data_IF_639482369326
#
_entry.id   IF_639482369326
#
_cell.length_a   1.000
_cell.length_b   1.000
_cell.length_c   1.000
_cell.angle_alpha   90.00
_cell.angle_beta   90.00
_cell.angle_gamma   90.00
#
_symmetry.space_group_name_H-M   'P 1'
#
loop_
_entity.id
_entity.type
_entity.pdbx_description
1 polymer ?
#
# COMPACT_ATOMS: atom_id res chain seq x y z
N UNK A 1 -20.31 -0.88 -62.44
CA UNK A 1 -19.83 -1.93 -61.93
C UNK A 1 -18.71 -1.96 -61.03
N UNK A 2 -19.34 -2.39 -59.64
CA UNK A 2 -18.63 -2.05 -57.82
C UNK A 2 -17.09 -2.32 -58.20
N UNK A 3 -16.80 -1.19 -57.32
CA UNK A 3 -14.89 -0.94 -56.68
C UNK A 3 -15.26 -1.84 -55.58
N UNK A 4 -14.41 -2.90 -55.39
CA UNK A 4 -14.77 -3.36 -54.17
C UNK A 4 -13.31 -2.75 -53.21
N UNK A 5 -13.19 -2.08 -52.32
CA UNK A 5 -11.63 -1.71 -51.78
C UNK A 5 -11.71 -2.07 -50.44
N UNK A 6 -11.15 -3.21 -50.45
CA UNK A 6 -10.86 -4.13 -48.95
C UNK A 6 -9.89 -3.23 -48.14
N UNK A 7 -10.20 -2.51 -47.28
CA UNK A 7 -9.95 -1.54 -46.23
C UNK A 7 -9.71 -2.95 -45.24
N UNK A 8 -8.40 -3.42 -44.95
CA UNK A 8 -8.01 -4.38 -44.11
C UNK A 8 -8.01 -2.99 -42.33
N UNK A 9 -8.87 -3.47 -41.52
CA UNK A 9 -8.87 -3.24 -40.34
C UNK A 9 -7.87 -3.46 -39.90
N UNK A 10 -6.50 -2.91 -39.55
CA UNK A 10 -5.88 -2.57 -38.09
C UNK A 10 -5.98 -2.76 -37.18
N UNK A 11 -6.59 -4.09 -36.28
CA UNK A 11 -6.48 -3.40 -34.94
C UNK A 11 -5.29 -2.75 -34.09
N UNK A 12 -6.33 -1.55 -34.29
CA UNK A 12 -4.96 -0.37 -33.43
C UNK A 12 -5.02 -0.57 -31.62
N UNK A 13 -4.13 -1.65 -31.49
CA UNK A 13 -3.99 -1.31 -30.05
C UNK A 13 -3.32 -0.09 -29.86
N UNK A 14 -4.32 0.78 -29.15
CA UNK A 14 -3.68 1.78 -28.10
C UNK A 14 -2.63 1.99 -27.62
N UNK A 15 -1.60 1.90 -28.66
CA UNK A 15 -0.15 2.07 -27.55
C UNK A 15 -0.60 3.78 -27.05
N UNK A 16 -0.64 3.56 -25.88
CA UNK A 16 -0.70 5.08 -25.16
C UNK A 16 1.28 5.30 -25.43
N UNK A 17 0.78 6.65 -26.11
CA UNK A 17 2.49 7.36 -26.20
C UNK A 17 3.11 7.15 -24.68
N UNK A 18 4.45 6.27 -24.90
CA UNK A 18 5.29 6.17 -23.94
C UNK A 18 5.15 7.41 -23.41
N UNK A 19 4.96 7.62 -21.68
CA UNK A 19 5.50 8.88 -21.20
C UNK A 19 6.60 8.73 -20.93
N UNK A 20 7.38 9.66 -21.77
CA UNK A 20 8.75 9.87 -21.99
C UNK A 20 9.12 10.21 -20.79
N UNK A 21 9.34 9.00 -19.53
CA UNK A 21 9.85 9.63 -18.42
C UNK A 21 11.31 10.39 -18.06
N UNK A 22 12.09 11.26 -17.30
CA UNK A 22 12.84 11.16 -16.71
C UNK A 22 14.60 10.58 -17.13
N UNK A 23 15.51 11.37 -17.98
CA UNK A 23 16.37 10.95 -18.42
C UNK A 23 17.22 9.75 -18.14
N UNK A 24 18.03 8.55 -18.62
CA UNK A 24 18.28 7.03 -18.56
C UNK A 24 19.22 7.41 -16.67
N UNK A 25 19.54 8.26 -16.63
CA UNK A 25 20.02 8.31 -15.45
C UNK A 25 18.54 7.82 -14.23
N UNK A 26 17.76 8.51 -14.01
CA UNK A 26 16.13 8.59 -13.36
C UNK A 26 15.83 7.13 -13.49
N UNK A 27 15.82 6.30 -14.27
CA UNK A 27 15.52 4.84 -14.83
C UNK A 27 16.05 4.24 -13.50
N UNK A 28 17.27 4.48 -13.91
CA UNK A 28 18.31 3.59 -13.11
C UNK A 28 18.57 3.70 -11.46
N UNK A 29 18.30 5.19 -11.08
CA UNK A 29 18.29 5.28 -9.79
C UNK A 29 16.83 4.52 -9.38
N UNK A 30 15.64 4.75 -10.10
CA UNK A 30 14.29 3.93 -9.83
C UNK A 30 14.37 2.51 -9.33
N UNK A 31 15.46 1.93 -10.43
CA UNK A 31 15.69 0.43 -10.48
C UNK A 31 16.34 -0.12 -9.41
N UNK A 32 17.70 0.67 -8.65
CA UNK A 32 18.28 0.54 -8.03
C UNK A 32 17.68 0.49 -6.19
N UNK A 33 16.56 1.55 -6.49
CA UNK A 33 15.30 2.18 -5.16
C UNK A 33 14.89 0.52 -5.10
N UNK A 34 14.08 -0.14 -5.99
CA UNK A 34 13.20 -0.80 -6.26
C UNK A 34 14.01 -2.55 -6.06
N UNK A 35 15.10 -2.56 -6.60
CA UNK A 35 15.93 -3.78 -5.60
C UNK A 35 15.89 -3.46 -4.32
N UNK A 36 16.55 -2.44 -3.68
CA UNK A 36 16.92 -2.53 -2.32
C UNK A 36 15.68 -2.41 -1.74
N UNK A 37 13.86 -2.02 -2.20
CA UNK A 37 13.46 -2.36 -1.01
C UNK A 37 12.70 -3.38 -1.57
N UNK A 38 13.00 -4.37 -2.68
CA UNK A 38 12.68 -5.59 -2.93
C UNK A 38 13.91 -6.45 -2.03
N UNK A 39 15.15 -6.13 -2.01
CA UNK A 39 15.64 -7.17 -0.46
C UNK A 39 15.48 -6.56 0.27
N UNK A 40 15.17 -5.63 1.06
CA UNK A 40 14.53 -5.25 2.21
C UNK A 40 13.00 -6.11 2.83
N UNK A 41 12.53 -5.80 1.65
CA UNK A 41 10.99 -6.76 2.40
C UNK A 41 11.65 -8.48 2.07
N UNK A 42 12.66 -8.73 1.41
CA UNK A 42 12.76 -10.11 1.85
C UNK A 42 13.52 -10.58 2.59
N UNK A 43 14.08 -9.63 3.28
CA UNK A 43 15.11 -9.81 4.64
C UNK A 43 13.82 -9.89 5.67
N UNK A 44 13.34 -8.45 5.52
CA UNK A 44 12.50 -8.56 6.87
C UNK A 44 11.57 -9.42 7.11
N UNK A 45 10.57 -9.74 5.69
CA UNK A 45 9.95 -10.72 6.19
C UNK A 45 10.85 -11.83 6.70
N UNK A 46 11.65 -12.16 6.05
CA UNK A 46 12.31 -13.31 6.60
C UNK A 46 12.59 -13.88 8.23
N UNK A 47 13.75 -12.43 8.10
CA UNK A 47 13.95 -12.33 9.88
C UNK A 47 13.17 -12.07 10.77
N UNK A 48 11.89 -11.45 10.46
CA UNK A 48 10.70 -11.27 11.15
C UNK A 48 10.15 -12.32 11.80
N UNK A 49 9.79 -13.13 10.33
CA UNK A 49 8.89 -14.29 10.93
C UNK A 49 9.35 -15.10 12.18
N UNK A 50 10.27 -15.89 12.61
CA UNK A 50 10.18 -16.42 13.86
C UNK A 50 10.07 -15.44 15.25
N UNK A 51 10.27 -14.12 15.34
CA UNK A 51 9.65 -13.40 15.84
C UNK A 51 8.25 -13.10 16.58
N UNK A 52 7.74 -12.94 15.17
CA UNK A 52 6.31 -13.16 14.97
C UNK A 52 5.78 -14.01 15.32
N UNK A 53 5.93 -14.95 15.01
CA UNK A 53 5.55 -16.53 15.18
C UNK A 53 5.34 -16.72 16.80
N UNK A 54 6.52 -16.58 17.72
CA UNK A 54 6.81 -16.33 19.13
C UNK A 54 5.90 -15.73 19.72
N UNK A 55 5.53 -14.08 19.15
CA UNK A 55 4.86 -13.69 19.96
C UNK A 55 2.82 -13.63 19.61
N UNK A 56 2.50 -14.65 18.19
CA UNK A 56 1.16 -14.96 17.88
C UNK A 56 0.88 -16.06 18.93
N UNK A 57 2.01 -17.28 19.34
CA UNK A 57 2.20 -18.32 19.59
C UNK A 57 1.79 -17.93 21.53
N UNK A 58 2.66 -16.78 22.34
CA UNK A 58 2.15 -16.34 23.63
C UNK A 58 0.37 -15.43 23.47
N UNK A 59 -0.15 -15.87 24.68
CA UNK A 59 -1.18 -15.06 25.05
C UNK A 59 -0.85 -13.65 25.95
N UNK A 60 -1.98 -12.82 25.65
CA UNK A 60 -2.09 -11.00 26.39
C UNK A 60 -2.99 -11.08 26.68
N UNK A 61 -3.64 -9.85 27.64
CA UNK A 61 -4.63 -9.44 28.36
C UNK A 61 -4.90 -8.44 28.01
N UNK A 62 -3.86 -7.96 27.26
CA UNK A 62 -3.90 -6.51 26.47
C UNK A 62 -4.48 -6.48 25.00
N UNK A 63 -5.99 -5.80 24.92
CA UNK A 63 -6.88 -5.43 24.07
C UNK A 63 -6.38 -4.39 23.19
N UNK A 64 -5.90 -3.62 23.47
CA UNK A 64 -5.41 -2.31 23.12
C UNK A 64 -4.26 -1.44 23.45
N UNK A 65 -3.50 -0.77 22.29
CA UNK A 65 -2.45 -0.04 22.63
C UNK A 65 -2.76 1.20 23.74
N UNK A 66 -4.20 1.54 24.08
CA UNK A 66 -4.75 2.70 24.34
C UNK A 66 -4.82 2.09 26.01
N UNK A 67 -4.61 0.90 26.34
CA UNK A 67 -5.21 -0.16 27.81
C UNK A 67 -3.80 -0.74 28.31
N UNK A 68 -2.69 -0.88 27.79
CA UNK A 68 -1.61 -1.60 27.69
C UNK A 68 0.04 -1.05 27.60
N UNK A 69 1.07 -1.15 28.21
CA UNK A 69 2.05 -0.34 27.40
C UNK A 69 2.66 -1.29 26.20
N UNK A 70 2.47 -2.64 26.49
CA UNK A 70 2.74 -3.58 25.88
C UNK A 70 1.58 -4.46 25.37
N UNK A 71 1.38 -3.69 23.86
CA UNK A 71 0.41 -4.27 23.44
C UNK A 71 1.47 -4.86 21.85
N UNK A 72 0.68 -6.00 21.24
CA UNK A 72 0.92 -7.10 20.32
C UNK A 72 -0.07 -7.09 19.46
N UNK A 73 -0.62 -6.57 18.28
CA UNK A 73 -1.58 -6.66 17.48
C UNK A 73 -1.72 -8.59 17.02
N UNK A 74 -2.96 -8.69 16.98
CA UNK A 74 -3.37 -10.05 16.56
C UNK A 74 -2.82 -10.81 17.83
N UNK A 75 -2.24 -10.71 18.92
CA UNK A 75 -2.34 -11.94 20.16
C UNK A 75 -3.35 -11.90 20.50
N UNK A 76 -3.18 -13.68 20.77
CA UNK A 76 -4.44 -14.26 21.73
C UNK A 76 -5.08 -13.48 22.95
N UNK A 77 -6.08 -13.73 23.26
CA UNK A 77 -6.31 -12.92 24.93
C UNK A 77 -6.68 -14.75 25.75
N UNK A 78 -5.96 -15.12 26.79
CA UNK A 78 -5.85 -16.15 27.22
C UNK A 78 -7.63 -17.29 27.50
N UNK A 79 -8.13 -16.31 26.95
CA UNK A 79 -10.13 -16.70 27.30
C UNK A 79 -9.88 -17.39 25.86
N UNK A 80 -9.29 -16.83 24.73
CA UNK A 80 -9.65 -17.37 23.33
C UNK A 80 -8.69 -18.19 22.85
N UNK A 81 -7.51 -18.91 23.85
CA UNK A 81 -6.80 -19.78 23.67
C UNK A 81 -7.21 -20.85 23.95
N UNK A 82 -8.36 -20.19 25.58
CA UNK A 82 -9.18 -21.88 26.17
C UNK A 82 -9.98 -22.14 25.41
N UNK A 83 -10.77 -21.43 24.38
CA UNK A 83 -11.51 -21.80 23.44
C UNK A 83 -10.96 -22.84 22.17
N UNK A 84 -9.69 -22.27 21.43
CA UNK A 84 -9.10 -22.68 20.45
C UNK A 84 -8.99 -23.73 21.36
N UNK A 85 -8.31 -24.17 22.33
CA UNK A 85 -7.89 -25.29 23.03
C UNK A 85 -8.90 -26.13 23.16
N UNK A 86 -10.52 -26.04 23.32
CA UNK A 86 -11.61 -26.80 23.24
C UNK A 86 -12.02 -27.44 22.36
N UNK A 87 -11.35 -27.06 21.00
CA UNK A 87 -11.87 -27.64 19.66
C UNK A 87 -10.68 -28.10 18.97
N UNK A 88 -9.55 -28.70 20.16
CA UNK A 88 -8.18 -29.34 20.00
C UNK A 88 -7.05 -28.80 18.97
N UNK A 89 -7.00 -27.39 19.24
CA UNK A 89 -6.04 -26.45 18.70
C UNK A 89 -5.14 -25.68 19.57
N UNK A 90 -4.35 -25.44 19.30
CA UNK A 90 -2.96 -24.53 20.06
C UNK A 90 -2.69 -23.12 19.43
N UNK A 91 -2.53 -22.58 19.98
CA UNK A 91 -1.66 -21.35 19.99
C UNK A 91 -0.79 -21.29 18.98
N UNK A 92 0.22 -22.18 18.83
CA UNK A 92 0.90 -22.50 17.60
C UNK A 92 -0.14 -22.46 16.58
N UNK A 93 -0.92 -23.47 16.21
CA UNK A 93 -2.02 -23.73 15.43
C UNK A 93 -2.42 -22.46 14.31
N UNK A 94 -3.36 -21.13 15.84
CA UNK A 94 -3.70 -19.71 14.92
C UNK A 94 -2.52 -19.41 14.68
N UNK A 95 -0.92 -19.36 15.55
CA UNK A 95 0.02 -18.69 14.94
C UNK A 95 0.52 -18.73 13.66
N UNK A 96 0.76 -20.37 13.23
CA UNK A 96 0.96 -20.48 11.84
C UNK A 96 -0.63 -20.07 10.82
N UNK A 97 -1.78 -20.12 10.92
CA UNK A 97 -2.51 -20.03 10.18
C UNK A 97 -2.49 -18.03 10.33
N UNK A 98 -2.09 -17.52 11.05
CA UNK A 98 -2.16 -15.88 11.02
C UNK A 98 -0.86 -15.36 9.96
N UNK A 99 0.31 -16.04 10.42
CA UNK A 99 1.57 -16.28 9.57
C UNK A 99 1.14 -16.52 8.33
N UNK A 100 0.25 -17.31 8.21
CA UNK A 100 0.28 -17.97 6.46
C UNK A 100 -0.87 -16.68 5.73
N UNK A 101 -1.94 -16.01 6.55
CA UNK A 101 -2.22 -14.76 5.65
C UNK A 101 -1.48 -13.79 5.54
N UNK A 102 -0.48 -13.32 6.87
CA UNK A 102 0.27 -12.06 6.85
C UNK A 102 1.24 -12.67 4.87
N UNK A 103 1.62 -13.54 5.11
CA UNK A 103 2.68 -14.23 3.98
C UNK A 103 1.78 -13.81 2.86
N UNK A 104 0.45 -14.59 2.75
CA UNK A 104 0.12 -14.28 1.42
C UNK A 104 -0.46 -13.31 0.84
N UNK A 105 -0.58 -12.17 1.88
CA UNK A 105 -0.83 -10.62 1.79
C UNK A 105 0.16 -10.05 1.19
N UNK A 106 1.71 -10.44 1.70
CA UNK A 106 2.78 -9.86 1.25
C UNK A 106 3.03 -10.68 -0.34
N UNK A 107 2.39 -11.54 -0.90
CA UNK A 107 2.93 -12.28 -1.83
C UNK A 107 2.32 -11.70 -2.73
N UNK A 108 0.80 -11.35 -2.17
CA UNK A 108 -0.34 -10.61 -3.51
C UNK A 108 0.26 -9.28 -3.78
N UNK A 109 1.03 -8.42 -3.39
CA UNK A 109 1.74 -6.97 -3.61
C UNK A 109 3.16 -7.66 -4.36
N UNK A 110 3.67 -8.37 -3.84
CA UNK A 110 5.07 -8.67 -4.04
C UNK A 110 5.14 -9.07 -5.32
N UNK A 111 3.82 -9.94 -5.81
CA UNK A 111 4.32 -10.70 -7.00
C UNK A 111 3.66 -9.90 -8.17
N UNK A 112 2.63 -8.71 -8.34
CA UNK A 112 2.67 -7.60 -9.39
C UNK A 112 3.69 -6.85 -8.99
N UNK A 113 4.68 -6.61 -8.11
CA UNK A 113 5.47 -5.28 -8.09
C UNK A 113 6.48 -5.85 -9.03
N UNK A 114 6.94 -7.01 -8.52
CA UNK A 114 7.93 -7.98 -9.43
C UNK A 114 7.31 -7.82 -10.85
N UNK A 115 6.12 -8.12 -11.46
CA UNK A 115 5.88 -8.67 -12.73
C UNK A 115 5.97 -6.85 -13.14
N UNK A 116 5.47 -5.86 -12.92
CA UNK A 116 5.44 -4.83 -12.98
C UNK A 116 6.91 -4.34 -13.48
N UNK A 117 7.60 -4.33 -12.38
CA UNK A 117 8.96 -3.83 -12.51
C UNK A 117 9.77 -4.46 -13.54
N UNK A 118 9.32 -6.07 -14.23
CA UNK A 118 9.99 -6.57 -15.22
C UNK A 118 9.67 -5.87 -16.11
N UNK A 119 8.46 -6.42 -16.55
CA UNK A 119 7.56 -5.81 -17.90
C UNK A 119 7.83 -4.19 -17.95
N UNK A 120 7.85 -3.69 -17.50
CA UNK A 120 7.35 -2.16 -17.91
C UNK A 120 8.78 -1.20 -16.93
N UNK A 121 10.10 -1.53 -17.01
CA UNK A 121 11.01 -1.09 -16.42
C UNK A 121 11.14 0.13 -17.05
N UNK A 122 11.06 0.74 -18.37
CA UNK A 122 11.22 2.29 -19.00
C UNK A 122 10.02 2.91 -18.86
N UNK A 123 9.00 2.13 -17.58
CA UNK A 123 7.81 3.56 -17.64
C UNK A 123 7.81 3.96 -15.86
N UNK A 124 8.38 5.13 -15.96
CA UNK A 124 8.49 6.03 -14.74
C UNK A 124 7.32 5.58 -13.63
N UNK A 125 5.77 5.77 -14.33
CA UNK A 125 5.22 5.85 -13.20
C UNK A 125 4.74 4.05 -12.64
N UNK A 126 4.94 3.20 -13.82
CA UNK A 126 5.07 1.66 -13.85
C UNK A 126 5.75 1.58 -12.30
N UNK A 127 7.20 1.76 -12.15
CA UNK A 127 8.45 1.46 -11.29
C UNK A 127 7.88 2.38 -10.32
N UNK A 128 7.67 3.27 -10.24
CA UNK A 128 6.54 3.74 -8.74
C UNK A 128 5.49 3.35 -8.31
N UNK A 129 4.87 2.68 -8.73
CA UNK A 129 3.66 2.01 -8.74
C UNK A 129 4.24 0.54 -8.07
N UNK A 130 5.57 -0.34 -8.89
CA UNK A 130 5.91 -1.45 -8.35
C UNK A 130 6.50 -1.14 -6.83
N UNK A 131 7.47 0.25 -7.32
CA UNK A 131 7.88 0.45 -5.34
C UNK A 131 6.78 0.45 -4.66
N UNK A 132 5.52 1.11 -4.17
CA UNK A 132 4.54 1.21 -3.72
C UNK A 132 4.15 -0.16 -3.31
N UNK A 133 3.66 -1.19 -4.58
CA UNK A 133 3.36 -2.09 -4.11
C UNK A 133 4.42 -2.68 -3.04
N UNK A 134 5.52 -2.83 -3.03
CA UNK A 134 6.53 -3.82 -2.45
C UNK A 134 6.28 -2.71 -1.04
N UNK A 135 6.16 -1.25 -1.03
CA UNK A 135 6.07 -0.72 0.42
C UNK A 135 5.11 -1.55 1.31
N UNK A 136 3.47 -1.59 0.67
CA UNK A 136 2.60 -1.97 1.21
C UNK A 136 2.48 -3.54 0.92
N UNK A 137 3.23 -4.34 0.68
CA UNK A 137 3.40 -5.29 0.57
C UNK A 137 4.07 -5.66 2.12
N UNK A 138 4.76 -5.20 2.44
CA UNK A 138 6.15 -5.24 3.90
C UNK A 138 5.29 -4.55 5.05
N UNK A 139 4.78 -3.58 5.01
CA UNK A 139 4.47 -2.76 5.84
C UNK A 139 3.05 -2.70 6.35
N UNK A 140 2.09 -3.81 5.76
CA UNK A 140 0.66 -4.08 6.17
C UNK A 140 0.41 -5.13 7.21
N UNK A 141 1.42 -6.23 6.92
CA UNK A 141 1.46 -7.11 7.74
C UNK A 141 2.56 -6.95 9.10
N UNK A 142 2.11 -7.33 10.04
CA UNK A 142 2.45 -7.24 11.48
C UNK A 142 3.97 -7.85 11.72
N UNK A 143 4.51 -8.67 10.35
CA UNK A 143 5.66 -9.28 10.47
C UNK A 143 7.15 -8.16 10.97
N UNK A 144 6.63 -7.24 9.78
CA UNK A 144 7.91 -6.04 10.45
C UNK A 144 7.90 -5.71 11.91
N UNK A 145 6.88 -5.34 12.30
CA UNK A 145 6.68 -4.94 13.78
C UNK A 145 7.83 -5.81 14.99
N UNK A 146 7.27 -7.02 14.97
CA UNK A 146 8.43 -8.24 15.43
C UNK A 146 10.19 -7.81 15.17
N UNK A 147 9.98 -7.48 14.15
CA UNK A 147 11.58 -7.87 13.59
C UNK A 147 12.17 -6.10 14.65
N UNK A 148 11.57 -5.16 14.43
CA UNK A 148 11.29 -3.75 14.86
C UNK A 148 11.56 -3.95 16.37
N UNK A 149 10.88 -4.23 17.15
CA UNK A 149 11.04 -5.09 18.59
C UNK A 149 12.87 -5.67 18.95
N UNK A 150 12.96 -6.18 18.11
CA UNK A 150 14.54 -7.02 18.03
C UNK A 150 15.81 -6.03 17.54
N UNK A 151 15.58 -5.17 16.65
CA UNK A 151 16.66 -4.50 15.40
C UNK A 151 15.70 -3.07 15.66
N UNK A 152 15.77 -2.05 16.86
CA UNK A 152 15.12 -0.75 15.88
C UNK A 152 15.69 -0.18 15.35
N UNK A 153 17.45 -0.46 14.50
CA UNK A 153 17.39 0.02 13.45
C UNK A 153 16.20 0.22 11.84
N UNK A 154 15.33 -0.60 12.09
CA UNK A 154 14.79 -0.83 10.93
C UNK A 154 12.91 0.02 11.15
N UNK A 155 13.12 0.84 12.45
CA UNK A 155 11.77 1.61 12.18
C UNK A 155 11.85 2.37 11.47
N UNK A 156 12.56 3.56 11.30
CA UNK A 156 12.26 4.69 10.70
C UNK A 156 12.55 4.71 9.10
N UNK A 157 13.13 3.30 8.30
CA UNK A 157 13.16 2.56 7.11
C UNK A 157 12.00 2.13 6.87
N UNK A 158 11.38 1.42 7.64
CA UNK A 158 9.81 0.92 7.45
C UNK A 158 8.78 1.81 7.62
N UNK A 159 8.98 3.05 8.76
CA UNK A 159 7.81 4.05 8.43
C UNK A 159 7.65 4.70 7.12
N UNK A 160 9.51 5.30 6.87
CA UNK A 160 9.39 5.82 5.23
C UNK A 160 8.79 5.34 4.40
N UNK A 161 8.94 3.54 4.48
CA UNK A 161 8.07 2.77 3.69
C UNK A 161 6.67 2.88 3.39
N UNK A 162 6.26 2.67 4.45
CA UNK A 162 4.96 2.68 4.74
C UNK A 162 4.14 3.96 4.19
N UNK A 163 4.67 5.39 4.58
CA UNK A 163 4.32 6.68 4.42
C UNK A 163 4.72 6.56 2.70
N UNK A 164 5.44 6.25 2.00
CA UNK A 164 5.62 6.43 0.95
C UNK A 164 5.13 5.18 -0.15
N UNK A 165 4.27 4.08 0.61
CA UNK A 165 3.50 3.52 -0.50
C UNK A 165 1.91 4.00 0.46
N UNK A 166 1.58 4.06 1.34
CA UNK A 166 0.26 5.07 0.99
C UNK A 166 -0.17 6.32 0.78
N UNK A 167 1.05 7.13 0.82
CA UNK A 167 1.06 8.48 -0.11
C UNK A 167 1.06 8.52 -1.59
N UNK A 168 1.55 6.95 -1.92
CA UNK A 168 1.46 6.64 -3.68
C UNK A 168 0.12 6.08 -3.83
N UNK A 169 -0.56 4.88 -2.86
CA UNK A 169 -1.80 4.96 -3.22
C UNK A 169 -2.84 5.94 -3.22
N UNK A 170 -2.50 7.22 -2.31
CA UNK A 170 -3.73 8.16 -2.49
C UNK A 170 -3.39 8.77 -3.60
N UNK A 171 -1.92 9.33 -4.49
CA UNK A 171 -2.18 9.95 -5.46
C UNK A 171 -2.75 8.91 -6.79
N UNK A 172 -2.27 7.91 -6.75
CA UNK A 172 -3.14 6.82 -8.10
C UNK A 172 -4.34 7.23 -7.52
N UNK A 173 -5.55 7.17 -6.73
CA UNK A 173 -6.73 7.72 -6.16
C UNK A 173 -7.01 8.78 -7.16
N UNK A 174 -5.93 9.93 -7.28
CA UNK A 174 -6.44 10.79 -8.20
C UNK A 174 -6.27 11.27 -9.33
N UNK A 175 -4.83 10.12 -9.91
CA UNK A 175 -4.47 9.60 -11.27
C UNK A 175 -4.75 9.00 -12.42
N UNK A 176 -5.69 7.44 -11.78
CA UNK A 176 -6.37 6.69 -12.41
C UNK A 176 -7.03 7.19 -12.85
N UNK A 177 -7.15 7.67 -14.50
CA UNK A 177 -7.38 7.34 -16.09
C UNK A 177 -6.75 8.60 -16.84
N UNK A 178 -6.86 8.29 -18.18
CA UNK A 178 -5.36 7.89 -18.60
C UNK A 178 -4.13 8.70 -18.66
N UNK A 179 -4.79 10.49 -19.02
CA UNK A 179 -3.75 11.57 -19.19
C UNK A 179 -3.09 11.46 -18.26
N UNK A 180 -2.79 11.17 -17.09
CA UNK A 180 -1.55 11.57 -15.90
C UNK A 180 -1.56 12.78 -15.66
N UNK A 181 -2.97 13.59 -15.74
CA UNK A 181 -2.82 14.91 -15.20
C UNK A 181 -4.02 15.16 -14.14
N UNK A 182 -3.20 15.98 -13.26
CA UNK A 182 -3.78 16.42 -11.73
C UNK A 182 -5.00 17.55 -12.25
N UNK A 183 -6.17 16.62 -12.78
CA UNK A 183 -7.13 17.50 -13.08
C UNK A 183 -8.38 17.55 -12.26
N UNK A 184 -9.19 18.23 -11.42
CA UNK A 184 -9.02 19.47 -11.50
C UNK A 184 -8.23 19.83 -10.72
N UNK A 185 -7.76 21.66 -10.47
CA UNK A 185 -6.73 22.14 -9.50
C UNK A 185 -6.73 21.61 -8.54
N UNK A 186 -7.90 21.62 -7.95
CA UNK A 186 -8.07 21.19 -6.37
C UNK A 186 -7.41 20.21 -5.58
N UNK A 187 -7.13 18.55 -6.76
CA UNK A 187 -6.60 17.61 -6.38
C UNK A 187 -5.00 17.89 -6.07
N UNK A 188 -4.40 18.98 -6.10
CA UNK A 188 -3.24 19.55 -6.13
C UNK A 188 -3.09 20.05 -4.68
N UNK A 189 -3.65 20.85 -4.16
CA UNK A 189 -4.48 20.97 -2.71
C UNK A 189 -4.03 20.12 -1.62
N UNK A 190 -5.08 18.64 -2.26
CA UNK A 190 -5.25 17.56 -1.37
C UNK A 190 -4.04 16.83 -1.50
N UNK A 191 -3.42 16.52 -2.87
CA UNK A 191 -2.14 16.00 -2.94
C UNK A 191 -1.45 17.16 -1.85
N UNK A 192 -0.61 17.79 -2.05
CA UNK A 192 -0.42 18.84 -0.97
C UNK A 192 -0.47 18.37 0.34
N UNK A 193 -1.51 18.62 0.73
CA UNK A 193 -2.08 17.99 2.28
C UNK A 193 -1.86 16.62 2.66
N UNK A 194 -2.35 16.09 1.83
CA UNK A 194 -1.52 14.53 2.13
C UNK A 194 -0.21 14.45 2.37
N UNK A 195 1.12 15.27 1.42
CA UNK A 195 2.27 14.82 1.80
C UNK A 195 2.56 15.55 3.16
N UNK A 196 2.11 16.81 3.04
CA UNK A 196 2.39 17.60 4.40
C UNK A 196 1.98 16.83 5.39
N UNK A 197 0.34 15.97 5.78
CA UNK A 197 0.16 15.40 6.90
C UNK A 197 1.32 13.89 6.88
N UNK A 198 1.77 13.05 5.56
CA UNK A 198 2.73 12.05 5.57
C UNK A 198 4.02 12.35 6.41
N UNK A 199 4.73 13.53 5.93
CA UNK A 199 5.58 14.15 6.26
C UNK A 199 5.51 13.97 7.87
N UNK A 200 4.30 14.84 8.52
CA UNK A 200 4.32 15.28 9.56
C UNK A 200 4.52 13.92 10.26
N UNK A 201 3.56 13.09 10.23
CA UNK A 201 3.76 12.09 11.02
C UNK A 201 4.68 10.68 11.35
N UNK A 202 5.72 11.03 9.66
CA UNK A 202 6.93 10.23 9.87
C UNK A 202 7.61 11.22 10.76
N UNK A 203 7.51 12.49 10.99
CA UNK A 203 8.44 13.39 11.78
C UNK A 203 7.68 12.98 13.00
N UNK A 204 7.08 13.24 13.09
CA UNK A 204 6.02 12.73 15.10
C UNK A 204 4.85 11.96 14.61
N UNK A 205 5.43 10.44 14.95
CA UNK A 205 4.56 9.43 14.82
C UNK A 205 3.38 9.45 16.10
N UNK A 206 3.48 9.64 17.06
CA UNK A 206 2.59 10.01 17.73
C UNK A 206 1.44 11.17 17.85
N UNK A 207 1.59 11.98 16.96
CA UNK A 207 0.25 12.28 16.11
C UNK A 207 -1.16 11.85 16.48
N UNK A 208 -2.18 12.11 16.88
CA UNK A 208 -2.98 12.04 16.43
C UNK A 208 -3.73 11.36 14.74
N UNK A 209 -4.98 10.15 14.73
CA UNK A 209 -5.32 10.41 13.29
C UNK A 209 -4.80 9.61 12.14
N UNK A 210 -3.17 9.19 13.29
CA UNK A 210 -2.31 8.18 11.76
C UNK A 210 -2.86 7.47 11.37
N UNK A 211 -3.20 7.53 10.06
CA UNK A 211 -3.47 5.88 9.71
C UNK A 211 -2.29 4.78 9.17
N UNK A 212 -1.11 5.49 9.28
CA UNK A 212 0.21 4.76 8.96
C UNK A 212 -0.02 3.24 10.46
N UNK A 213 0.21 2.44 10.29
CA UNK A 213 0.08 1.25 11.19
C UNK A 213 1.22 1.51 12.00
N UNK A 214 0.93 1.63 13.40
CA UNK A 214 1.99 2.19 14.63
C UNK A 214 1.56 2.59 15.69
N UNK A 215 1.70 2.68 16.64
CA UNK A 215 1.76 2.71 18.06
C UNK A 215 0.54 3.85 18.60
N UNK A 216 0.50 4.88 17.46
CA UNK A 216 -0.81 6.22 17.25
C UNK A 216 -2.06 5.24 17.16
N UNK A 217 -2.20 4.69 15.83
CA UNK A 217 -2.93 3.97 15.03
C UNK A 217 -3.81 2.90 16.04
N UNK A 218 -3.24 2.06 16.78
CA UNK A 218 -3.50 1.14 17.80
C UNK A 218 -3.68 1.95 18.96
N UNK A 219 -3.64 2.87 19.57
CA UNK A 219 -4.10 3.37 20.39
C UNK A 219 -5.46 4.19 19.75
N UNK A 220 -5.87 4.56 18.98
CA UNK A 220 -6.62 5.35 18.20
C UNK A 220 -7.32 4.65 17.10
N UNK A 221 -7.54 3.05 17.13
CA UNK A 221 -7.77 2.43 15.72
C UNK A 221 -8.89 3.22 14.54
N UNK A 222 -10.22 3.36 15.54
CA UNK A 222 -11.77 3.48 14.52
C UNK A 222 -11.46 5.21 14.34
N UNK A 223 -10.54 5.89 15.08
CA UNK A 223 -10.49 7.65 14.47
C UNK A 223 -9.40 7.79 13.55
N UNK A 224 -8.18 6.73 13.49
CA UNK A 224 -7.89 6.74 12.41
C UNK A 224 -7.78 6.06 11.14
N UNK A 225 -9.16 4.68 10.88
CA UNK A 225 -9.25 4.00 10.35
C UNK A 225 -10.08 5.38 9.52
N UNK A 226 -11.31 5.86 10.36
CA UNK A 226 -11.84 6.68 9.66
C UNK A 226 -11.55 8.41 8.70
N UNK A 227 -10.45 8.82 9.63
CA UNK A 227 -9.91 9.82 8.87
C UNK A 227 -8.84 9.18 7.21
N UNK A 228 -8.19 7.84 7.89
CA UNK A 228 -7.69 7.21 6.73
C UNK A 228 -8.90 7.13 5.38
N UNK A 229 -10.17 6.53 5.97
CA UNK A 229 -11.33 6.73 4.73
C UNK A 229 -11.85 7.74 4.43
N UNK A 230 -12.09 8.72 5.22
CA UNK A 230 -11.96 9.88 4.60
C UNK A 230 -10.95 10.67 3.73
N UNK A 231 -9.83 10.26 3.75
CA UNK A 231 -8.72 11.37 3.36
C UNK A 231 -8.76 10.20 1.33
N UNK A 232 -8.84 8.97 1.88
CA UNK A 232 -9.42 8.32 0.25
C UNK A 232 -10.50 8.68 -0.46
N UNK A 233 -11.76 9.06 0.17
CA UNK A 233 -12.76 9.43 -0.20
C UNK A 233 -12.71 10.83 -1.33
N UNK A 234 -11.84 11.60 -1.43
CA UNK A 234 -11.20 12.81 -1.69
C UNK A 234 -10.86 12.29 -3.41
N UNK A 235 -10.00 11.27 -3.17
CA UNK A 235 -9.67 10.55 -4.71
C UNK A 235 -10.91 9.79 -5.33
N UNK A 236 -11.65 9.31 -4.55
CA UNK A 236 -13.14 8.52 -5.29
C UNK A 236 -13.83 9.65 -5.69
N UNK A 237 -14.16 10.86 -4.92
CA UNK A 237 -14.68 11.59 -5.47
C UNK A 237 -13.99 12.64 -6.30
N UNK A 238 -13.04 12.95 -6.57
CA UNK A 238 -12.32 13.16 -7.80
C UNK A 238 -12.29 12.41 -9.04
N UNK A 239 -12.07 10.85 -9.37
CA UNK A 239 -13.13 10.65 -10.33
C UNK A 239 -14.55 9.97 -10.61
N UNK A 240 -15.05 10.47 -9.34
CA UNK A 240 -16.65 10.35 -10.00
C UNK A 240 -17.07 11.88 -10.24
N UNK A 241 -16.17 13.01 -10.16
CA UNK A 241 -16.00 14.04 -11.16
C UNK A 241 -15.54 14.27 -12.24
N UNK A 242 -14.70 13.52 -12.72
CA UNK A 242 -13.81 13.42 -14.02
C UNK A 242 -14.83 12.88 -14.45
N UNK A 243 -15.10 11.57 -14.54
CA UNK A 243 -16.22 10.73 -14.93
C UNK A 243 -17.32 11.05 -15.48
N UNK A 244 -18.10 11.85 -14.99
CA UNK A 244 -19.28 12.92 -14.95
C UNK A 244 -19.51 14.07 -15.92
N UNK A 245 -18.27 14.58 -15.76
CA UNK A 245 -17.37 15.59 -16.95
C UNK A 245 -17.22 15.18 -18.39
N UNK A 246 -16.59 13.83 -18.15
CA UNK A 246 -16.27 13.17 -19.77
C UNK A 246 -18.00 12.46 -20.22
N UNK A 247 -18.51 11.87 -19.70
CA UNK A 247 -19.74 11.29 -20.11
C UNK A 247 -20.60 12.27 -20.46
N UNK A 248 -20.49 14.02 -19.62
CA UNK A 248 -21.43 14.75 -20.30
C UNK A 248 -21.03 15.72 -21.63
N UNK A 249 -19.39 15.35 -21.88
CA UNK A 249 -18.97 15.78 -23.41
C UNK A 249 -18.94 14.80 -24.39
N UNK A 250 -19.04 13.80 -24.36
CA UNK A 250 -19.50 13.13 -25.52
C UNK A 250 -20.86 12.98 -25.54
N UNK A 251 -21.92 13.17 -24.47
CA UNK A 251 -23.03 13.22 -24.60
C UNK A 251 -23.46 14.74 -25.29
N UNK A 252 -22.61 15.55 -25.65
CA UNK A 252 -22.77 16.82 -26.38
C UNK A 252 -22.39 16.53 -27.58
N UNK A 253 -21.13 15.86 -27.77
CA UNK A 253 -21.21 15.66 -29.17
C UNK A 253 -21.62 14.85 -29.93
N UNK A 254 -22.60 13.95 -29.70
CA UNK A 254 -23.40 13.15 -30.08
C UNK A 254 -24.72 13.56 -30.42
N UNK A 255 -25.27 15.03 -30.40
CA UNK A 255 -26.20 15.97 -30.51
C UNK A 255 -25.84 17.25 -31.43
#
# INVERSE_FOLDING_TARGET
MAATNERKSTGGRVRLAPMTGPGGWSARVLAALWLAAALVTIYVTAAGLPHRFAELSATSTAVSAAGAADYIDQQLHPVEAEVLAAVGLGTADYAGYIILLEIGLTVIFFVPAVLIAWQRRDEWLAMIIALALLCFGLTEPAIDSALVRVQPLWDLPLEIMQAFGLLVAFALGFLVFPDGRLTPRWTRISLVVAICLMTLWVIFPDLPYNPVNGASWERTPVQSTLFGAFLLSFGVLAQVQRYRRHAGAMQRQQI
#
